data_IF_523429781059
#
_entry.id   IF_523429781059
#
_cell.length_a   1.000
_cell.length_b   1.000
_cell.length_c   1.000
_cell.angle_alpha   90.00
_cell.angle_beta   90.00
_cell.angle_gamma   90.00
#
_symmetry.space_group_name_H-M   'P 1'
#
loop_
_entity.id
_entity.type
_entity.pdbx_description
1 polymer ?
#
# COMPACT_ATOMS: atom_id res chain seq x y z
N UNK A 1 23.63 20.44 11.23
CA UNK A 1 23.14 20.85 9.72
C UNK A 1 22.32 19.94 8.86
N UNK A 2 21.29 20.41 8.50
CA UNK A 2 20.07 19.37 8.40
C UNK A 2 20.24 18.35 7.06
N UNK A 3 20.35 16.93 7.38
CA UNK A 3 20.19 16.05 6.35
C UNK A 3 19.16 15.73 5.49
N UNK A 4 18.51 16.52 5.27
CA UNK A 4 16.83 16.80 5.08
C UNK A 4 17.08 17.62 3.31
N UNK A 5 18.20 18.10 2.99
CA UNK A 5 17.97 18.63 1.81
C UNK A 5 19.09 17.96 0.65
N UNK A 6 19.19 16.49 0.71
CA UNK A 6 20.08 16.06 -0.91
C UNK A 6 19.37 15.41 -1.82
N UNK A 7 17.98 16.46 -2.13
CA UNK A 7 17.34 16.79 -3.54
C UNK A 7 18.23 17.42 -4.24
N UNK A 8 19.07 16.83 -5.38
CA UNK A 8 20.04 17.08 -6.78
C UNK A 8 18.84 18.47 -7.02
N UNK A 9 19.08 19.40 -7.15
CA UNK A 9 17.99 20.46 -8.03
C UNK A 9 17.97 20.54 -9.33
N UNK A 10 17.19 19.45 -10.28
CA UNK A 10 17.72 19.42 -11.97
C UNK A 10 18.65 18.69 -12.00
N UNK A 11 19.11 17.24 -12.13
CA UNK A 11 20.02 16.82 -12.61
C UNK A 11 20.29 16.84 -14.34
N UNK A 12 18.73 17.21 -14.97
CA UNK A 12 18.95 17.01 -16.47
C UNK A 12 19.74 18.23 -16.90
N UNK A 13 20.19 19.59 -15.63
CA UNK A 13 20.44 20.61 -16.56
C UNK A 13 22.25 20.34 -16.11
N UNK A 14 23.10 19.68 -15.46
CA UNK A 14 24.27 19.78 -15.29
C UNK A 14 24.70 18.69 -15.97
N UNK A 15 26.29 18.38 -16.02
CA UNK A 15 27.28 17.90 -16.74
C UNK A 15 26.55 16.40 -16.19
N UNK A 16 27.58 14.74 -16.67
CA UNK A 16 27.83 13.95 -15.51
C UNK A 16 28.59 13.75 -14.72
N UNK A 17 29.64 14.81 -15.13
CA UNK A 17 30.90 14.69 -13.74
C UNK A 17 29.79 15.64 -12.89
N UNK A 18 29.41 16.92 -12.49
CA UNK A 18 28.78 17.56 -11.65
C UNK A 18 28.24 16.34 -10.70
N UNK A 19 27.30 15.69 -11.49
CA UNK A 19 26.14 14.90 -11.13
C UNK A 19 26.76 13.65 -10.23
N UNK A 20 28.02 13.50 -10.89
CA UNK A 20 28.85 12.11 -10.10
C UNK A 20 29.69 13.09 -8.98
N UNK A 21 29.47 14.53 -8.92
CA UNK A 21 29.93 15.33 -7.71
C UNK A 21 29.45 15.29 -6.33
N UNK A 22 28.16 15.62 -7.23
CA UNK A 22 26.78 16.36 -6.36
C UNK A 22 26.18 14.94 -5.52
N UNK A 23 26.27 13.67 -6.00
CA UNK A 23 25.92 12.42 -5.33
C UNK A 23 27.37 12.25 -4.61
N UNK A 24 28.05 12.32 -4.87
CA UNK A 24 29.16 11.80 -4.00
C UNK A 24 29.94 10.40 -4.43
N UNK A 25 29.29 10.15 -5.61
CA UNK A 25 29.73 8.85 -6.26
C UNK A 25 31.21 8.96 -7.47
N UNK A 26 31.72 7.76 -7.59
CA UNK A 26 32.85 7.76 -8.45
C UNK A 26 32.26 6.72 -9.69
N UNK A 27 32.93 6.80 -10.82
CA UNK A 27 32.66 5.97 -12.00
C UNK A 27 32.75 4.31 -11.37
N UNK A 28 33.10 4.38 -10.16
CA UNK A 28 33.43 2.77 -10.39
C UNK A 28 32.55 2.82 -9.05
N UNK A 29 31.62 3.55 -9.00
CA UNK A 29 30.24 3.21 -8.27
C UNK A 29 30.19 3.65 -6.69
N UNK A 30 29.26 3.12 -5.65
CA UNK A 30 29.40 3.61 -4.02
C UNK A 30 30.30 2.80 -3.60
N UNK A 31 30.91 2.96 -2.17
CA UNK A 31 31.58 1.98 -1.52
C UNK A 31 30.10 1.43 -0.58
N UNK A 32 30.29 0.50 -0.20
CA UNK A 32 29.39 -0.27 1.28
C UNK A 32 29.15 0.32 2.32
N UNK A 33 30.07 1.17 2.66
CA UNK A 33 29.87 1.75 3.64
C UNK A 33 29.13 3.22 3.84
N UNK A 34 29.05 3.74 1.94
CA UNK A 34 28.27 4.86 2.06
C UNK A 34 27.08 4.60 1.17
N UNK A 35 26.38 3.07 0.92
CA UNK A 35 25.26 2.50 0.93
C UNK A 35 24.78 2.43 2.31
N UNK A 36 25.78 1.90 3.17
CA UNK A 36 24.69 1.41 4.64
C UNK A 36 24.28 2.97 5.14
N UNK A 37 25.31 4.12 4.80
CA UNK A 37 24.57 5.42 5.87
C UNK A 37 23.40 5.63 5.16
N UNK A 38 23.07 5.74 3.53
CA UNK A 38 22.44 5.88 2.62
C UNK A 38 21.14 5.39 2.87
N UNK A 39 20.97 4.07 2.89
CA UNK A 39 20.13 3.16 3.37
C UNK A 39 19.19 3.42 4.63
N UNK A 40 19.83 4.24 5.19
CA UNK A 40 18.97 4.73 6.76
C UNK A 40 17.86 6.05 6.46
N UNK A 41 18.20 6.56 4.96
CA UNK A 41 17.09 7.72 4.66
C UNK A 41 15.98 7.07 3.73
N UNK A 42 15.95 5.33 4.06
CA UNK A 42 14.66 4.74 3.37
C UNK A 42 14.89 3.93 2.29
N UNK A 43 14.19 3.00 2.12
CA UNK A 43 14.05 2.29 0.92
C UNK A 43 13.72 2.93 -0.64
N UNK A 44 14.25 2.09 -1.03
CA UNK A 44 14.02 2.75 -3.09
C UNK A 44 12.22 1.86 -2.87
N UNK A 45 10.77 2.43 -2.03
CA UNK A 45 9.68 1.82 -2.23
C UNK A 45 8.76 2.99 -2.27
N UNK A 46 7.80 3.01 -3.15
CA UNK A 46 6.58 3.85 -2.93
C UNK A 46 6.01 3.49 -1.35
N UNK A 47 5.76 4.72 -0.65
CA UNK A 47 4.99 4.49 0.61
C UNK A 47 3.64 3.99 0.59
N UNK A 48 3.84 2.98 1.42
CA UNK A 48 3.06 1.98 1.61
C UNK A 48 1.75 2.40 2.57
N UNK A 49 0.49 2.39 2.67
CA UNK A 49 0.10 2.58 4.11
C UNK A 49 0.22 1.52 5.07
N UNK A 50 1.06 2.25 6.42
CA UNK A 50 1.26 1.26 7.43
C UNK A 50 0.38 0.27 7.64
N UNK A 51 0.37 -1.57 7.82
CA UNK A 51 -0.26 -2.77 8.37
C UNK A 51 -0.85 -2.01 9.27
N UNK A 52 -2.75 -2.50 8.91
CA UNK A 52 -3.41 -2.05 10.26
C UNK A 52 -3.08 -3.20 11.53
N UNK A 53 -2.98 -1.49 12.83
CA UNK A 53 -2.27 -2.28 13.78
C UNK A 53 -3.84 -3.29 14.47
N UNK A 54 -3.24 -4.42 15.22
CA UNK A 54 -4.57 -5.56 15.95
C UNK A 54 -5.21 -4.59 16.72
N UNK A 55 -5.11 -3.32 16.94
CA UNK A 55 -5.99 -2.22 17.65
C UNK A 55 -7.13 -1.87 16.88
N UNK A 56 -6.38 -0.98 16.04
CA UNK A 56 -7.10 -0.67 14.71
C UNK A 56 -8.08 -1.59 14.17
N UNK A 57 -7.85 -3.17 13.78
CA UNK A 57 -8.80 -4.03 13.55
C UNK A 57 -9.64 -4.89 14.40
N UNK A 58 -9.06 -4.79 15.47
CA UNK A 58 -10.43 -4.66 16.61
C UNK A 58 -11.00 -3.68 16.79
N UNK A 59 -11.11 -2.49 16.85
CA UNK A 59 -11.67 -1.05 17.13
C UNK A 59 -12.47 -1.24 15.71
N UNK A 60 -12.41 -1.65 14.32
CA UNK A 60 -12.96 -1.77 13.13
C UNK A 60 -14.38 -2.73 13.52
N UNK A 61 -13.78 -3.99 13.96
CA UNK A 61 -14.63 -4.76 14.12
C UNK A 61 -15.90 -4.60 15.11
N UNK A 62 -15.19 -3.87 16.35
CA UNK A 62 -16.31 -3.48 16.90
C UNK A 62 -17.15 -2.27 16.33
N UNK A 63 -16.79 -1.52 15.64
CA UNK A 63 -17.61 -0.63 15.20
C UNK A 63 -18.40 -0.86 14.08
N UNK A 64 -17.78 -2.04 13.41
CA UNK A 64 -19.03 -2.56 12.73
C UNK A 64 -20.31 -3.16 12.58
N UNK A 65 -21.17 -2.38 12.33
CA UNK A 65 -23.00 -2.44 12.41
C UNK A 65 -23.06 -3.63 12.79
N UNK A 66 -23.02 -4.39 12.23
CA UNK A 66 -23.34 -5.96 12.94
C UNK A 66 -22.92 -6.07 13.88
N UNK A 67 -21.46 -6.18 14.50
CA UNK A 67 -21.19 -6.36 15.52
C UNK A 67 -21.86 -5.65 16.65
N UNK A 68 -22.19 -3.85 16.52
CA UNK A 68 -23.02 -3.10 17.29
C UNK A 68 -23.89 -4.26 17.51
N UNK A 69 -24.99 -4.55 16.73
CA UNK A 69 -26.12 -5.06 16.91
C UNK A 69 -25.72 -5.93 17.96
N UNK A 70 -25.19 -7.13 17.72
CA UNK A 70 -24.93 -8.34 18.58
C UNK A 70 -24.53 -7.43 19.94
N UNK A 71 -23.71 -7.20 20.13
CA UNK A 71 -23.43 -6.41 21.40
C UNK A 71 -24.40 -5.55 22.46
N UNK A 72 -25.31 -4.73 21.61
CA UNK A 72 -26.74 -4.04 21.97
C UNK A 72 -27.80 -5.28 22.54
N UNK A 73 -27.34 -6.41 21.90
CA UNK A 73 -28.38 -7.55 21.88
C UNK A 73 -28.07 -8.06 23.67
N UNK A 74 -26.58 -8.18 23.69
CA UNK A 74 -25.94 -8.93 24.67
C UNK A 74 -26.01 -7.92 25.86
N UNK A 75 -25.63 -6.26 25.71
CA UNK A 75 -26.68 -5.60 26.85
C UNK A 75 -27.91 -5.61 27.52
N UNK A 76 -28.63 -5.82 26.21
CA UNK A 76 -30.19 -5.28 27.03
C UNK A 76 -30.38 -7.26 27.71
N UNK A 77 -30.16 -8.29 26.71
CA UNK A 77 -29.92 -9.96 27.82
C UNK A 77 -29.59 -9.60 28.46
N UNK A 78 -28.16 -9.02 29.44
CA UNK A 78 -28.01 -9.05 30.65
C UNK A 78 -28.89 -8.20 31.46
N UNK A 79 -29.36 -6.85 31.12
CA UNK A 79 -30.06 -6.22 31.74
C UNK A 79 -31.36 -6.85 32.34
N UNK A 80 -32.29 -7.75 31.13
CA UNK A 80 -33.02 -8.78 31.78
C UNK A 80 -32.61 -9.67 32.52
N UNK A 81 -31.23 -10.07 33.17
CA UNK A 81 -30.93 -10.61 33.84
C UNK A 81 -30.78 -12.34 33.55
N UNK A 82 -31.23 -12.17 31.86
CA UNK A 82 -30.82 -13.64 31.45
C UNK A 82 -29.51 -13.86 30.67
N UNK A 83 -28.27 -13.70 31.96
CA UNK A 83 -26.91 -13.87 31.86
C UNK A 83 -26.55 -15.26 30.73
N UNK A 84 -26.94 -16.03 30.75
CA UNK A 84 -26.73 -17.30 29.76
C UNK A 84 -26.89 -16.57 28.77
N UNK A 85 -27.35 -16.39 27.85
CA UNK A 85 -28.18 -15.82 26.32
C UNK A 85 -26.89 -14.28 26.22
N UNK A 86 -26.65 -13.35 27.51
CA UNK A 86 -25.91 -12.43 27.32
C UNK A 86 -24.36 -13.19 27.37
N UNK A 87 -24.17 -14.41 28.01
CA UNK A 87 -22.20 -14.59 27.96
C UNK A 87 -22.24 -15.41 26.52
N UNK A 88 -23.57 -16.31 25.88
CA UNK A 88 -23.14 -17.00 24.60
C UNK A 88 -22.95 -16.00 23.41
N UNK A 89 -23.94 -14.37 23.31
CA UNK A 89 -23.66 -13.64 22.47
C UNK A 89 -22.17 -13.22 22.33
N UNK A 90 -21.66 -12.95 23.82
CA UNK A 90 -20.16 -11.91 24.22
C UNK A 90 -19.60 -13.17 23.52
N UNK A 91 -19.14 -14.95 23.95
CA UNK A 91 -18.57 -15.53 23.36
C UNK A 91 -18.34 -15.46 21.89
N UNK A 92 -19.75 -15.36 20.85
CA UNK A 92 -19.76 -15.50 19.82
C UNK A 92 -19.10 -14.52 19.07
N UNK A 93 -19.13 -12.84 19.57
CA UNK A 93 -18.72 -11.93 19.32
C UNK A 93 -16.92 -11.94 19.53
N UNK A 94 -16.63 -12.65 20.72
CA UNK A 94 -15.32 -12.59 20.74
C UNK A 94 -14.56 -13.56 19.74
N UNK A 95 -15.16 -14.90 19.84
CA UNK A 95 -14.48 -15.74 18.53
C UNK A 95 -14.59 -15.76 17.36
N UNK A 96 -15.33 -14.55 16.56
CA UNK A 96 -15.45 -14.18 15.87
C UNK A 96 -14.59 -13.17 14.92
N UNK A 97 -14.24 -12.26 15.91
CA UNK A 97 -13.28 -10.91 16.18
C UNK A 97 -12.11 -11.67 16.17
N UNK A 98 -11.76 -12.58 16.65
CA UNK A 98 -10.29 -13.40 17.02
C UNK A 98 -10.17 -14.01 15.50
N UNK A 99 -11.05 -14.79 14.62
CA UNK A 99 -11.37 -15.41 13.76
C UNK A 99 -10.95 -14.33 12.46
N UNK A 100 -11.66 -13.04 12.60
CA UNK A 100 -12.09 -12.18 11.60
C UNK A 100 -10.13 -11.70 11.71
N UNK A 101 -9.47 -11.15 12.51
CA UNK A 101 -8.22 -10.59 13.19
C UNK A 101 -7.12 -11.45 12.27
N UNK A 102 -7.19 -12.97 12.31
CA UNK A 102 -6.20 -14.24 12.07
C UNK A 102 -6.82 -13.94 10.21
N UNK A 103 -8.01 -13.96 9.55
CA UNK A 103 -8.31 -13.80 8.32
C UNK A 103 -7.48 -12.96 7.56
N UNK A 104 -7.72 -11.92 8.30
CA UNK A 104 -7.11 -10.43 7.94
C UNK A 104 -5.19 -10.19 8.29
N UNK A 105 -4.93 -10.59 8.64
CA UNK A 105 -3.59 -10.66 8.95
C UNK A 105 -2.90 -11.67 7.94
N UNK A 106 -3.99 -13.06 7.73
CA UNK A 106 -3.11 -13.87 7.09
C UNK A 106 -3.71 -13.27 5.44
N UNK A 107 -4.31 -12.63 5.19
CA UNK A 107 -4.33 -11.82 3.35
C UNK A 107 -3.35 -11.41 3.60
N UNK A 108 -3.34 -10.06 4.39
CA UNK A 108 -2.18 -9.20 4.29
C UNK A 108 -0.89 -10.06 3.98
N UNK A 109 -0.26 -10.77 4.74
CA UNK A 109 0.88 -11.54 4.72
C UNK A 109 0.99 -12.50 3.63
N UNK A 110 -0.16 -13.02 2.98
CA UNK A 110 0.29 -13.51 1.49
C UNK A 110 0.10 -12.60 0.44
N UNK A 111 -0.49 -10.95 0.45
CA UNK A 111 -0.51 -10.24 -0.12
C UNK A 111 1.20 -9.72 -0.15
N UNK A 112 1.79 -9.43 1.00
CA UNK A 112 3.03 -8.93 1.23
C UNK A 112 4.02 -10.02 0.58
N UNK A 113 4.06 -11.26 1.12
CA UNK A 113 4.86 -11.85 0.21
C UNK A 113 4.83 -12.56 -1.66
N UNK A 114 4.04 -11.97 -2.11
CA UNK A 114 3.47 -11.96 -3.00
C UNK A 114 4.20 -10.34 -3.93
N UNK A 115 4.16 -9.60 -3.44
CA UNK A 115 4.68 -8.50 -3.72
C UNK A 115 6.24 -8.59 -3.43
N UNK A 116 6.48 -9.37 -2.44
CA UNK A 116 8.05 -9.22 -2.33
C UNK A 116 8.60 -10.22 -3.46
N UNK A 117 7.82 -11.37 -3.70
CA UNK A 117 8.47 -12.57 -4.80
C UNK A 117 8.72 -11.81 -6.34
N UNK A 118 7.63 -10.83 -6.45
CA UNK A 118 8.03 -9.80 -7.69
C UNK A 118 8.39 -8.58 -7.74
N UNK A 119 9.44 -8.21 -6.47
CA UNK A 119 10.31 -7.05 -6.59
C UNK A 119 11.01 -7.41 -7.50
N UNK A 120 11.36 -6.08 -8.31
CA UNK A 120 12.42 -5.52 -9.89
C UNK A 120 14.01 -5.70 -8.97
N UNK A 121 14.65 -6.66 -9.47
CA UNK A 121 16.17 -6.79 -9.16
C UNK A 121 16.51 -5.77 -10.22
N UNK A 122 17.79 -5.25 -10.18
CA UNK A 122 18.55 -3.88 -10.67
C UNK A 122 20.09 -4.18 -10.46
N UNK A 123 20.48 -4.49 -11.99
CA UNK A 123 21.73 -4.20 -11.97
C UNK A 123 22.64 -3.31 -11.37
N UNK A 124 23.80 -3.22 -10.30
CA UNK A 124 24.41 -2.19 -10.13
C UNK A 124 25.93 -2.41 -9.98
N UNK A 125 26.40 -1.05 -10.09
CA UNK A 125 28.47 -1.00 -9.69
C UNK A 125 28.50 -0.37 -8.35
N UNK A 126 28.81 -1.35 -7.82
CA UNK A 126 29.35 -0.75 -6.22
C UNK A 126 30.53 -1.27 -6.04
N UNK A 127 31.37 -0.54 -5.52
CA UNK A 127 33.02 -0.83 -5.34
C UNK A 127 33.76 -1.07 -6.87
N UNK A 128 33.21 -1.26 -7.70
CA UNK A 128 34.00 -1.33 -9.59
C UNK A 128 33.54 -2.59 -9.66
N UNK A 129 32.58 -3.42 -8.88
CA UNK A 129 31.79 -4.28 -9.13
C UNK A 129 30.23 -4.70 -9.58
N UNK A 130 30.36 -5.35 -11.00
CA UNK A 130 28.74 -5.56 -11.11
C UNK A 130 28.14 -6.31 -10.30
N UNK A 131 26.57 -6.25 -9.34
CA UNK A 131 25.97 -6.96 -8.75
C UNK A 131 24.64 -6.90 -8.71
N UNK A 132 23.81 -7.97 -8.60
CA UNK A 132 22.11 -7.97 -8.86
C UNK A 132 21.95 -7.69 -7.40
N UNK A 133 21.10 -6.45 -7.39
CA UNK A 133 20.38 -6.68 -6.19
C UNK A 133 18.95 -6.43 -6.34
N UNK A 134 18.26 -6.12 -5.51
CA UNK A 134 16.63 -5.73 -5.36
C UNK A 134 16.71 -4.45 -5.59
N UNK A 135 15.86 -3.97 -6.44
CA UNK A 135 15.46 -2.77 -7.09
C UNK A 135 15.46 -1.68 -5.97
N UNK A 136 14.64 -2.39 -4.39
CA UNK A 136 14.35 -1.64 -3.35
C UNK A 136 15.76 -1.46 -2.40
N UNK A 137 16.38 -1.85 -2.72
CA UNK A 137 18.06 -1.23 -1.89
C UNK A 137 18.86 -0.54 -2.74
N UNK A 138 18.02 0.33 -3.65
CA UNK A 138 19.11 1.14 -4.31
C UNK A 138 18.84 2.39 -3.27
N UNK A 139 20.11 3.32 -3.36
CA UNK A 139 20.39 4.26 -2.74
C UNK A 139 20.54 5.58 -3.67
N UNK A 140 20.19 6.50 -3.46
CA UNK A 140 21.33 7.88 -4.59
C UNK A 140 22.28 7.74 -4.70
N UNK A 141 22.60 7.66 -5.96
CA UNK A 141 24.42 7.98 -6.09
C UNK A 141 24.73 6.34 -6.53
N UNK A 142 24.15 5.56 -6.32
CA UNK A 142 24.05 3.89 -7.00
C UNK A 142 24.03 4.10 -8.62
N UNK A 143 25.31 3.66 -9.13
CA UNK A 143 25.40 3.35 -10.49
C UNK A 143 24.42 1.98 -11.19
N UNK A 144 23.67 2.41 -11.72
CA UNK A 144 23.08 1.24 -12.55
C UNK A 144 23.21 1.08 -13.51
N UNK A 145 22.88 -0.05 -14.31
CA UNK A 145 23.12 -0.76 -15.82
C UNK A 145 21.91 -0.94 -16.48
N UNK A 146 21.62 -0.36 -17.06
CA UNK A 146 19.95 -0.64 -18.11
C UNK A 146 20.47 -1.68 -19.04
N UNK A 147 19.67 -2.42 -19.60
CA UNK A 147 19.40 -3.23 -20.78
C UNK A 147 18.39 -3.22 -21.09
N UNK A 148 18.18 -3.82 -22.91
CA UNK A 148 16.94 -4.05 -23.22
C UNK A 148 16.06 -5.31 -22.03
N UNK A 149 14.71 -4.82 -22.36
CA UNK A 149 13.80 -5.25 -21.57
C UNK A 149 13.49 -5.49 -19.87
N UNK A 150 14.78 -4.21 -19.40
CA UNK A 150 14.57 -4.11 -18.42
C UNK A 150 13.49 -2.63 -17.71
N UNK A 151 13.27 -2.80 -16.87
CA UNK A 151 12.48 -1.73 -16.05
C UNK A 151 13.21 -0.74 -15.14
N UNK A 152 13.09 0.18 -15.35
CA UNK A 152 14.14 1.26 -14.76
C UNK A 152 13.65 1.30 -13.03
N UNK A 153 14.27 1.72 -11.99
CA UNK A 153 13.79 0.74 -11.17
C UNK A 153 14.15 2.39 -10.14
N UNK A 154 14.66 3.31 -10.48
CA UNK A 154 14.68 4.37 -9.81
C UNK A 154 14.71 5.70 -10.82
N UNK A 155 14.82 7.20 -10.25
CA UNK A 155 14.76 8.07 -11.47
C UNK A 155 16.16 8.04 -11.30
N UNK A 156 16.81 8.48 -12.55
CA UNK A 156 18.52 8.45 -12.82
C UNK A 156 18.87 9.29 -13.47
N UNK A 157 19.98 9.70 -13.53
CA UNK A 157 20.64 10.82 -14.92
C UNK A 157 21.73 9.52 -15.45
N UNK A 158 21.45 9.92 -16.51
CA UNK A 158 22.34 9.03 -17.94
C UNK A 158 23.86 9.28 -17.62
N UNK A 159 24.35 8.57 -17.48
CA UNK A 159 26.12 8.84 -17.52
C UNK A 159 26.92 8.18 -18.80
N UNK A 160 26.03 7.18 -19.59
CA UNK A 160 26.01 6.44 -20.97
C UNK A 160 24.78 6.04 -21.58
N UNK A 161 24.52 6.28 -23.20
CA UNK A 161 23.80 5.79 -23.52
C UNK A 161 23.93 5.05 -25.04
N UNK A 162 23.62 3.98 -25.31
CA UNK A 162 23.93 3.61 -26.34
C UNK A 162 22.81 2.59 -27.32
N UNK A 163 22.16 3.51 -28.38
CA UNK A 163 20.93 3.53 -28.94
C UNK A 163 19.42 3.03 -27.85
N UNK A 164 19.90 3.73 -26.89
CA UNK A 164 18.68 3.83 -25.50
C UNK A 164 17.53 3.98 -26.04
N UNK A 165 16.58 3.64 -25.88
CA UNK A 165 14.76 3.83 -25.83
C UNK A 165 14.06 3.26 -24.80
N UNK A 166 13.69 4.33 -24.35
CA UNK A 166 12.67 3.97 -22.91
C UNK A 166 11.39 4.24 -23.07
N UNK A 167 9.92 3.65 -22.86
CA UNK A 167 9.22 4.03 -23.17
C UNK A 167 8.42 4.25 -21.51
N UNK A 168 8.14 5.69 -21.78
CA UNK A 168 7.43 6.36 -20.53
C UNK A 168 5.99 6.01 -19.85
N UNK A 169 5.57 5.47 -21.13
CA UNK A 169 4.11 5.77 -21.22
C UNK A 169 3.44 5.79 -19.37
N UNK A 170 3.70 5.23 -18.26
CA UNK A 170 2.98 4.95 -16.98
C UNK A 170 3.11 6.50 -16.22
N UNK A 171 4.22 7.63 -16.87
CA UNK A 171 4.64 8.49 -16.66
C UNK A 171 3.55 10.29 -17.42
N UNK A 172 3.93 9.74 -18.83
CA UNK A 172 3.47 10.95 -20.12
C UNK A 172 1.84 10.29 -20.34
N UNK A 173 1.83 9.00 -20.19
CA UNK A 173 0.40 8.01 -21.07
C UNK A 173 0.81 8.47 -22.28
N UNK A 174 2.00 8.76 -23.05
CA UNK A 174 2.41 8.45 -24.15
C UNK A 174 3.23 7.12 -24.78
N UNK A 175 2.85 5.96 -25.51
CA UNK A 175 3.36 4.89 -25.79
C UNK A 175 4.23 4.76 -26.94
N UNK A 176 4.84 5.95 -27.42
CA UNK A 176 6.07 5.74 -28.25
C UNK A 176 7.08 5.97 -27.75
N UNK A 177 8.44 4.74 -27.78
CA UNK A 177 9.71 5.14 -26.88
C UNK A 177 10.48 6.43 -27.28
N UNK A 178 11.11 6.60 -26.52
CA UNK A 178 11.77 8.05 -26.09
C UNK A 178 13.28 7.72 -26.31
N UNK A 179 13.91 7.92 -28.00
CA UNK A 179 15.30 8.23 -27.96
C UNK A 179 15.98 8.91 -26.66
N UNK A 180 17.10 8.23 -25.78
CA UNK A 180 17.89 8.96 -24.56
C UNK A 180 19.47 9.26 -25.27
N UNK A 181 19.73 10.63 -24.88
CA UNK A 181 20.87 10.89 -24.74
C UNK A 181 21.66 10.97 -23.53
N UNK A 182 23.00 10.52 -23.21
CA UNK A 182 22.81 10.61 -21.80
C UNK A 182 24.13 12.27 -21.91
N UNK A 183 24.53 12.30 -22.73
CA UNK A 183 25.66 13.98 -23.55
C UNK A 183 24.88 14.91 -23.28
N UNK A 184 23.25 15.08 -23.90
CA UNK A 184 22.45 15.93 -23.57
C UNK A 184 22.61 17.01 -22.58
N UNK A 185 22.74 18.50 -22.16
CA UNK A 185 22.31 18.98 -20.99
C UNK A 185 21.28 19.91 -21.60
N UNK A 186 20.61 19.64 -20.46
CA UNK A 186 19.00 20.77 -21.11
C UNK A 186 18.84 21.78 -20.16
N UNK A 187 17.74 22.75 -20.64
CA UNK A 187 17.77 23.87 -19.54
C UNK A 187 17.06 23.63 -18.42
N UNK A 188 17.12 24.33 -17.55
CA UNK A 188 16.50 24.21 -15.83
C UNK A 188 14.64 24.27 -16.18
N UNK A 189 14.36 24.61 -16.72
CA UNK A 189 12.98 24.33 -17.70
C UNK A 189 12.14 23.70 -18.34
N UNK A 190 12.92 22.78 -18.80
CA UNK A 190 12.44 21.61 -19.47
C UNK A 190 11.69 20.96 -19.07
N UNK A 191 10.69 20.68 -19.77
CA UNK A 191 9.48 19.64 -19.52
C UNK A 191 9.49 18.11 -19.36
N UNK A 192 9.11 17.59 -18.52
CA UNK A 192 9.87 16.50 -18.03
C UNK A 192 9.33 14.83 -19.26
N UNK A 193 9.08 15.36 -20.16
CA UNK A 193 9.35 14.38 -21.62
C UNK A 193 9.97 14.68 -22.44
N UNK A 194 10.60 15.99 -22.12
CA UNK A 194 11.77 16.54 -22.93
C UNK A 194 13.16 15.59 -22.52
N UNK A 195 13.33 15.45 -21.14
CA UNK A 195 14.08 14.98 -20.39
C UNK A 195 14.91 13.70 -20.99
N UNK A 196 15.46 13.78 -22.05
CA UNK A 196 16.29 13.23 -22.63
C UNK A 196 17.46 12.14 -22.31
N UNK A 197 18.10 13.10 -21.28
CA UNK A 197 19.06 12.76 -20.45
C UNK A 197 18.68 11.99 -19.16
N UNK A 198 18.20 11.81 -18.74
CA UNK A 198 17.11 11.19 -16.99
C UNK A 198 16.20 10.10 -18.13
N UNK A 199 16.55 9.19 -17.19
CA UNK A 199 15.35 7.88 -17.11
C UNK A 199 14.37 7.57 -15.44
N UNK A 200 13.45 7.53 -16.02
CA UNK A 200 12.59 7.53 -14.64
C UNK A 200 11.76 6.06 -14.29
N UNK A 201 11.61 6.10 -13.24
CA UNK A 201 11.14 4.65 -12.54
C UNK A 201 9.60 4.23 -13.03
N UNK A 202 9.87 2.83 -13.16
CA UNK A 202 8.56 2.55 -13.49
C UNK A 202 8.15 2.19 -15.50
N UNK A 203 9.31 2.73 -16.10
CA UNK A 203 9.58 2.73 -17.15
C UNK A 203 10.15 1.56 -17.87
N UNK A 204 10.33 1.61 -19.25
CA UNK A 204 10.50 -0.17 -19.82
C UNK A 204 11.86 0.31 -20.84
N UNK A 205 13.09 0.01 -20.64
CA UNK A 205 14.00 -0.26 -21.92
C UNK A 205 13.38 -0.71 -22.31
N UNK A 206 13.00 -0.21 -23.95
CA UNK A 206 12.76 -1.27 -25.09
C UNK A 206 13.44 -1.50 -26.37
N UNK A 207 14.56 -0.80 -25.99
CA UNK A 207 15.79 -0.87 -26.61
C UNK A 207 17.32 -0.27 -26.57
N UNK A 208 18.25 -1.13 -26.38
CA UNK A 208 19.74 -0.50 -26.40
C UNK A 208 20.00 -0.87 -25.13
N UNK A 209 20.97 -0.40 -24.57
CA UNK A 209 21.69 0.21 -22.96
C UNK A 209 21.73 1.26 -22.85
N UNK A 210 21.97 1.67 -21.03
CA UNK A 210 22.43 2.76 -20.40
C UNK A 210 23.31 2.23 -19.29
N UNK A 211 23.66 3.43 -19.07
CA UNK A 211 24.73 3.34 -17.56
C UNK A 211 24.03 4.80 -17.06
N UNK A 212 23.76 4.75 -15.62
CA UNK A 212 23.55 6.25 -15.30
C UNK A 212 23.40 5.92 -13.63
N UNK A 213 23.30 7.10 -12.62
CA UNK A 213 23.62 7.13 -11.42
C UNK A 213 22.05 7.55 -11.20
N UNK A 214 21.51 7.13 -9.48
CA UNK A 214 20.45 7.27 -9.09
C UNK A 214 20.26 8.89 -8.38
N UNK A 215 19.45 9.37 -8.82
CA UNK A 215 18.93 10.89 -8.12
C UNK A 215 18.06 10.72 -7.43
N UNK A 216 17.10 9.86 -7.84
CA UNK A 216 15.79 9.96 -6.89
C UNK A 216 15.24 8.89 -6.19
N UNK A 217 14.62 8.15 -5.34
CA UNK A 217 14.45 6.85 -4.86
C UNK A 217 13.57 6.95 -3.95
N UNK A 218 12.05 5.94 -4.22
CA UNK A 218 11.06 5.81 -3.50
C UNK A 218 9.88 6.72 -3.84
N UNK A 219 9.37 7.44 -2.73
CA UNK A 219 8.62 8.68 -2.65
C UNK A 219 8.98 10.09 -3.20
N UNK A 220 10.42 9.92 -3.64
CA UNK A 220 11.33 11.32 -4.40
C UNK A 220 11.59 11.14 -5.73
N UNK A 221 10.67 9.94 -6.30
CA UNK A 221 10.92 9.96 -7.51
C UNK A 221 9.44 10.22 -8.05
N UNK A 222 9.69 11.26 -9.40
CA UNK A 222 8.56 11.40 -10.32
C UNK A 222 6.68 10.60 -10.17
N UNK A 223 7.51 9.40 -10.38
CA UNK A 223 6.12 8.30 -9.90
C UNK A 223 6.11 8.46 -8.59
N UNK A 224 6.52 8.76 -7.79
CA UNK A 224 6.48 8.78 -6.16
C UNK A 224 5.76 9.70 -5.94
N UNK A 225 5.70 11.11 -6.97
CA UNK A 225 5.74 12.44 -6.48
C UNK A 225 3.82 12.49 -7.11
N UNK A 226 3.50 11.29 -8.35
CA UNK A 226 2.31 11.23 -8.65
C UNK A 226 1.67 10.16 -7.56
N UNK A 227 2.51 9.43 -7.30
CA UNK A 227 1.64 8.54 -5.92
C UNK A 227 0.79 9.22 -5.05
N UNK A 228 1.79 9.99 -4.35
CA UNK A 228 1.64 10.83 -2.63
C UNK A 228 0.24 11.39 -3.38
N UNK A 229 0.25 12.08 -4.72
CA UNK A 229 -0.87 12.99 -5.16
C UNK A 229 -2.31 12.34 -5.32
N UNK A 230 -2.03 10.55 -5.33
CA UNK A 230 -3.30 10.04 -5.41
C UNK A 230 -3.56 8.89 -3.88
N UNK A 231 -2.90 9.03 -3.14
CA UNK A 231 -3.25 8.30 -2.03
C UNK A 231 -3.58 9.09 -1.14
N UNK A 232 -3.45 11.03 -1.12
CA UNK A 232 -4.42 11.62 -0.38
C UNK A 232 -5.98 11.63 -0.94
N UNK A 233 -6.07 10.61 -1.92
CA UNK A 233 -7.88 9.97 -2.33
C UNK A 233 -8.19 9.52 -1.87
N UNK A 234 -8.34 9.37 -0.68
CA UNK A 234 -9.66 8.41 0.42
C UNK A 234 -10.11 7.28 -0.01
N UNK A 235 -10.00 6.32 0.65
CA UNK A 235 -10.17 4.79 0.23
C UNK A 235 -11.19 4.77 -0.93
N UNK A 236 -11.08 4.40 -2.34
CA UNK A 236 -12.26 4.21 -2.55
C UNK A 236 -13.19 2.81 -2.52
N UNK A 237 -13.78 2.57 -1.50
CA UNK A 237 -14.67 1.76 -1.36
C UNK A 237 -15.15 0.83 -2.46
N UNK A 238 -15.08 -0.42 -3.16
CA UNK A 238 -15.09 -1.10 -4.22
C UNK A 238 -16.62 -0.93 -4.19
N UNK A 239 -17.62 -0.88 -5.34
CA UNK A 239 -18.72 -1.18 -5.80
C UNK A 239 -18.97 -2.34 -5.44
N UNK A 240 -18.59 -3.30 -4.88
CA UNK A 240 -19.39 -4.32 -4.54
C UNK A 240 -19.69 -4.43 -2.77
N UNK A 241 -18.67 -3.66 -2.36
CA UNK A 241 -18.74 -3.65 -0.66
C UNK A 241 -19.98 -2.69 -0.40
N UNK A 242 -20.11 -1.60 -1.28
CA UNK A 242 -20.86 -0.71 -0.66
C UNK A 242 -22.64 -1.27 -1.21
N UNK A 243 -22.79 -1.95 -2.06
CA UNK A 243 -23.77 -3.39 -2.18
C UNK A 243 -24.42 -4.13 -1.25
N UNK A 244 -23.04 -4.59 -0.32
CA UNK A 244 -23.32 -5.77 0.60
C UNK A 244 -23.80 -4.72 1.87
N UNK A 245 -23.52 -3.74 2.21
CA UNK A 245 -23.30 -2.46 3.20
C UNK A 245 -24.99 -2.20 3.35
N UNK A 246 -25.07 -1.84 1.41
CA UNK A 246 -26.70 -1.33 1.78
C UNK A 246 -27.79 -2.47 1.95
N UNK A 247 -27.61 -3.69 1.51
CA UNK A 247 -28.40 -4.75 1.80
C UNK A 247 -28.13 -5.16 3.15
N UNK A 248 -27.16 -5.34 3.99
CA UNK A 248 -27.26 -5.41 5.24
C UNK A 248 -27.98 -4.36 6.45
N UNK A 249 -28.07 -2.89 5.75
CA UNK A 249 -28.56 -1.62 6.59
C UNK A 249 -30.40 -2.20 5.85
N UNK A 250 -30.36 -2.62 4.75
CA UNK A 250 -31.92 -2.94 4.79
C UNK A 250 -32.17 -3.82 5.93
N UNK A 251 -31.79 -4.96 5.50
CA UNK A 251 -32.19 -6.04 6.73
C UNK A 251 -31.97 -5.59 8.02
N UNK A 252 -31.26 -4.98 8.65
CA UNK A 252 -31.18 -4.48 10.02
C UNK A 252 -32.19 -3.46 10.14
N UNK A 253 -32.98 -2.26 9.32
CA UNK A 253 -33.99 -1.59 9.31
C UNK A 253 -35.25 -2.53 9.71
N UNK A 254 -35.71 -3.73 8.86
CA UNK A 254 -36.38 -4.53 8.64
C UNK A 254 -36.94 -5.22 10.02
N UNK A 255 -35.28 -5.92 10.44
CA UNK A 255 -35.09 -6.67 12.04
C UNK A 255 -35.77 -5.61 12.98
N UNK A 256 -35.62 -4.57 13.19
CA UNK A 256 -35.75 -3.75 14.22
C UNK A 256 -37.36 -3.43 14.18
N UNK A 257 -37.40 -3.07 12.96
CA UNK A 257 -39.35 -2.48 12.78
C UNK A 257 -39.73 -4.23 13.64
N UNK A 258 -39.28 -4.91 12.90
CA UNK A 258 -40.20 -6.56 13.61
C UNK A 258 -40.19 -6.69 15.09
N UNK A 259 -38.49 -5.99 15.93
CA UNK A 259 -38.78 -6.21 16.72
C UNK A 259 -39.51 -5.38 17.64
N UNK A 260 -39.66 -4.12 17.31
CA UNK A 260 -40.74 -2.87 18.42
C UNK A 260 -41.99 -3.56 17.79
N UNK A 261 -42.49 -4.07 16.65
CA UNK A 261 -43.75 -4.64 16.41
C UNK A 261 -43.87 -5.91 17.49
N UNK A 262 -43.05 -6.84 18.14
CA UNK A 262 -43.17 -8.06 18.76
C UNK A 262 -43.22 -6.93 20.10
N UNK A 263 -42.65 -6.50 20.77
CA UNK A 263 -42.58 -5.37 21.63
C UNK A 263 -44.09 -5.08 21.88
N UNK A 264 -44.28 -4.23 20.93
CA UNK A 264 -45.78 -3.37 21.64
C UNK A 264 -46.85 -4.31 21.45
N UNK A 265 -46.83 -6.00 20.56
CA UNK A 265 -47.84 -6.54 20.92
C UNK A 265 -47.98 -7.36 22.19
N UNK A 266 -46.75 -7.84 22.65
CA UNK A 266 -46.45 -8.63 23.79
C UNK A 266 -47.07 -7.10 25.24
N UNK A 267 -46.89 -5.60 24.89
CA UNK A 267 -47.08 -5.10 25.73
C UNK A 267 -48.59 -4.80 25.91
N UNK A 268 -49.14 -4.81 24.75
CA UNK A 268 -50.84 -4.94 24.81
C UNK A 268 -51.62 -5.96 24.96
N UNK A 269 -50.88 -7.13 25.01
CA UNK A 269 -51.62 -8.45 25.57
C UNK A 269 -51.48 -8.69 26.96
N UNK A 270 -50.73 -8.25 28.19
CA UNK A 270 -50.64 -8.41 29.28
C UNK A 270 -50.78 -10.15 29.24
N UNK A 271 -50.06 -10.67 28.66
CA UNK A 271 -49.82 -12.04 29.33
C UNK A 271 -48.89 -11.98 30.26
N UNK A 272 -49.02 -12.93 31.76
CA UNK A 272 -47.86 -13.19 32.64
C UNK A 272 -46.93 -13.62 32.25
N UNK A 273 -45.96 -13.53 32.37
CA UNK A 273 -44.40 -14.08 31.65
C UNK A 273 -43.96 -15.36 31.90
N UNK A 274 -45.14 -15.95 33.34
CA UNK A 274 -43.96 -17.07 33.86
C UNK A 274 -44.73 -18.35 33.82
N UNK A 275 -45.56 -19.43 32.70
CA UNK A 275 -45.50 -20.94 32.75
C UNK A 275 -44.71 -20.64 30.82
N UNK A 276 -44.28 -19.93 30.34
CA UNK A 276 -43.78 -20.23 28.49
C UNK A 276 -42.38 -20.88 29.08
N UNK A 277 -41.29 -20.49 29.70
CA UNK A 277 -39.62 -21.32 30.09
C UNK A 277 -39.83 -22.82 30.26
N UNK A 278 -40.93 -23.85 30.96
CA UNK A 278 -40.78 -24.72 31.16
C UNK A 278 -40.89 -25.88 29.98
N UNK A 279 -41.92 -25.50 28.90
CA UNK A 279 -41.52 -26.15 27.56
C UNK A 279 -40.96 -25.64 26.14
N UNK A 280 -40.18 -24.52 26.04
CA UNK A 280 -39.43 -24.48 25.26
C UNK A 280 -37.52 -25.03 25.40
N UNK A 281 -37.50 -25.32 26.61
CA UNK A 281 -36.08 -26.37 26.61
C UNK A 281 -36.42 -27.64 26.05
N UNK A 282 -37.80 -28.80 26.13
CA UNK A 282 -37.62 -29.57 25.24
C UNK A 282 -37.58 -30.23 24.20
N UNK A 283 -37.67 -28.72 23.53
CA UNK A 283 -37.86 -28.88 21.93
C UNK A 283 -36.42 -28.70 21.08
N UNK A 284 -35.72 -27.57 21.67
CA UNK A 284 -34.15 -27.17 21.32
C UNK A 284 -33.22 -28.37 21.52
N UNK A 285 -33.33 -29.48 22.42
CA UNK A 285 -32.29 -30.88 22.73
C UNK A 285 -32.71 -31.99 21.43
N UNK A 286 -34.01 -31.34 20.63
CA UNK A 286 -34.36 -32.97 19.96
C UNK A 286 -33.55 -32.34 18.20
N UNK A 287 -32.66 -31.25 17.93
CA UNK A 287 -32.39 -31.13 16.65
C UNK A 287 -31.43 -30.48 16.86
#
# INVERSE_FOLDING_TARGET
>A
MSFMDNHIQKPWAVTQSEVLTETNTSESGLSEDAVRIRQKDGLNELAAKPPKTTLQMIKEQIIDPMIMILLGAAFFSALFHEYTEAIIIAMIVVINTIIGIVQEKKAQSSLAALRDMSAPMAHVIRAGKEQLIPAKELVVGDIVNLHDGDMVPADMRLLESANLKIQEASLTGESVPVEKDADAVLAKDCSLGDRINMAFSSSIVTYGRGLGVITATGMNTEMGAIAGMLDDQTEIETPLKRKLTSVGKVLTIIGIFVCILVFIIGAMYQKPLLPQYSKGNSILVSW
#
